data_IF_431203050611
#
_entry.id   IF_431203050611
#
_cell.length_a   1.000
_cell.length_b   1.000
_cell.length_c   1.000
_cell.angle_alpha   90.00
_cell.angle_beta   90.00
_cell.angle_gamma   90.00
#
_symmetry.space_group_name_H-M   'P 1'
#
loop_
_entity.id
_entity.type
_entity.pdbx_description
1 polymer ?
#
# COMPACT_ATOMS: atom_id res chain seq x y z
N UNK A 1 56.24 40.80 8.20
CA UNK A 1 55.17 40.76 7.61
C UNK A 1 54.65 39.43 7.45
N UNK A 2 54.35 38.35 9.14
CA UNK A 2 54.00 37.02 8.84
C UNK A 2 52.50 37.35 8.35
N UNK A 3 52.50 36.70 6.94
CA UNK A 3 51.01 35.71 6.49
C UNK A 3 51.18 34.26 6.97
N UNK A 4 49.99 33.95 7.59
CA UNK A 4 49.50 32.86 8.04
C UNK A 4 48.42 32.54 6.97
N UNK A 5 48.93 31.15 6.00
CA UNK A 5 47.95 30.77 4.95
C UNK A 5 46.85 30.01 5.82
N UNK A 6 45.68 30.19 6.29
CA UNK A 6 44.93 29.36 6.76
C UNK A 6 44.31 28.06 5.56
N UNK A 7 44.17 26.74 6.39
CA UNK A 7 43.96 26.04 5.17
C UNK A 7 42.41 25.82 5.11
N UNK A 8 42.13 26.07 3.72
CA UNK A 8 40.35 25.50 3.42
C UNK A 8 39.89 24.78 4.05
N UNK A 9 38.58 25.05 4.48
CA UNK A 9 37.76 24.02 4.95
C UNK A 9 37.02 23.65 3.98
N UNK A 10 36.77 22.22 4.04
CA UNK A 10 36.94 21.01 3.16
C UNK A 10 35.18 21.47 3.26
N UNK A 11 34.97 21.74 1.71
CA UNK A 11 33.61 22.11 1.24
C UNK A 11 32.50 20.62 1.56
N UNK A 12 32.01 20.60 2.53
CA UNK A 12 30.79 19.52 2.73
C UNK A 12 29.61 19.51 1.81
N UNK A 13 29.45 18.39 1.16
CA UNK A 13 28.17 17.41 0.65
C UNK A 13 27.22 17.12 1.50
N UNK A 14 26.73 16.96 0.94
CA UNK A 14 25.28 16.88 2.10
C UNK A 14 24.77 15.05 2.05
N UNK A 15 25.54 13.83 1.93
CA UNK A 15 25.80 12.99 1.94
C UNK A 15 26.87 12.50 2.33
N UNK A 16 27.24 12.27 3.69
CA UNK A 16 28.70 12.09 4.44
C UNK A 16 29.59 10.87 3.97
N UNK A 17 29.69 10.77 2.57
CA UNK A 17 31.03 10.37 2.13
C UNK A 17 31.89 10.97 2.12
N UNK A 18 33.32 11.66 2.88
CA UNK A 18 34.67 12.08 2.63
C UNK A 18 34.96 11.39 1.70
N UNK A 19 34.84 11.97 0.54
CA UNK A 19 36.22 12.00 -0.43
C UNK A 19 37.41 12.07 0.02
N UNK A 20 38.07 11.31 0.99
CA UNK A 20 38.99 11.28 1.55
C UNK A 20 40.10 11.83 -0.05
N UNK A 21 40.53 13.32 -0.09
CA UNK A 21 41.66 13.58 -1.01
C UNK A 21 42.55 12.37 -0.75
N UNK A 22 42.75 11.35 -1.94
CA UNK A 22 43.96 10.56 -1.56
C UNK A 22 45.47 10.98 -1.64
N UNK A 23 45.98 11.16 -0.16
CA UNK A 23 46.84 12.07 -0.07
C UNK A 23 48.07 11.22 -1.19
N UNK A 24 48.94 12.15 -2.14
CA UNK A 24 49.83 11.56 -3.25
C UNK A 24 50.87 11.31 -2.15
N UNK A 25 51.28 10.36 -2.76
CA UNK A 25 52.13 9.23 -2.05
C UNK A 25 53.56 9.80 -2.34
N UNK A 26 54.35 10.37 -1.15
CA UNK A 26 55.61 10.59 -1.04
C UNK A 26 56.65 9.60 -1.70
N UNK A 27 57.03 9.91 -2.81
CA UNK A 27 58.28 9.02 -3.44
C UNK A 27 59.31 9.24 -2.51
N UNK A 28 60.45 8.18 -3.17
CA UNK A 28 61.76 8.16 -2.67
C UNK A 28 62.61 8.10 -3.22
N UNK A 29 63.87 9.19 -3.23
CA UNK A 29 64.52 9.93 -4.17
C UNK A 29 65.13 8.74 -5.68
N UNK A 30 65.23 7.66 -5.16
CA UNK A 30 65.70 6.25 -6.67
C UNK A 30 64.13 6.23 -7.32
N UNK A 31 63.01 6.55 -7.03
CA UNK A 31 61.91 6.43 -7.45
C UNK A 31 61.51 8.05 -8.34
N UNK A 32 61.88 8.88 -7.83
CA UNK A 32 62.31 10.06 -8.63
C UNK A 32 62.82 10.17 -10.01
N UNK A 33 64.35 9.30 -9.93
CA UNK A 33 64.96 9.75 -10.68
C UNK A 33 64.90 8.45 -12.03
N UNK A 34 63.46 7.46 -11.40
CA UNK A 34 63.32 6.30 -12.41
C UNK A 34 62.08 6.61 -13.30
N UNK A 35 61.54 8.10 -12.59
CA UNK A 35 60.11 8.38 -13.23
C UNK A 35 60.41 9.34 -14.56
N UNK A 36 60.05 8.98 -15.80
CA UNK A 36 59.94 9.43 -16.75
C UNK A 36 58.89 10.81 -17.01
N UNK A 37 59.87 11.74 -16.82
CA UNK A 37 58.52 13.18 -16.51
C UNK A 37 58.19 13.52 -18.02
N UNK A 38 58.45 13.11 -19.52
CA UNK A 38 57.81 12.70 -20.38
C UNK A 38 56.60 12.34 -20.26
N UNK A 39 56.74 10.75 -20.38
CA UNK A 39 55.81 9.85 -19.86
C UNK A 39 54.08 10.47 -18.49
N UNK A 40 54.94 11.29 -17.58
CA UNK A 40 54.36 11.54 -16.87
C UNK A 40 53.62 12.98 -17.51
N UNK A 41 53.47 13.91 -18.35
CA UNK A 41 53.81 15.40 -18.87
C UNK A 41 52.22 14.62 -20.17
N UNK A 42 52.89 13.07 -20.39
CA UNK A 42 51.80 12.84 -21.49
C UNK A 42 50.29 12.39 -21.32
N UNK A 43 50.72 11.66 -19.82
CA UNK A 43 49.44 10.71 -18.75
C UNK A 43 48.78 12.50 -18.05
N UNK A 44 49.02 13.40 -18.13
CA UNK A 44 48.38 14.64 -17.75
C UNK A 44 47.44 15.20 -18.76
N UNK A 45 48.10 15.12 -19.73
CA UNK A 45 47.51 15.62 -20.95
C UNK A 45 46.41 14.88 -21.21
N UNK A 46 46.87 13.35 -20.91
CA UNK A 46 45.43 12.59 -21.71
C UNK A 46 44.22 13.02 -20.68
N UNK A 47 44.66 12.59 -19.70
CA UNK A 47 43.77 13.18 -18.39
C UNK A 47 42.87 14.71 -18.46
N UNK A 48 43.94 15.37 -19.05
CA UNK A 48 42.84 16.73 -18.87
C UNK A 48 42.07 16.68 -20.25
N UNK A 49 42.57 16.37 -21.42
CA UNK A 49 41.79 15.76 -22.46
C UNK A 49 40.89 15.09 -22.15
N UNK A 50 40.69 14.14 -21.71
CA UNK A 50 39.68 13.04 -20.86
C UNK A 50 38.35 13.80 -20.14
N UNK A 51 38.99 15.25 -19.27
CA UNK A 51 38.22 15.43 -18.36
C UNK A 51 37.79 16.75 -19.15
N UNK A 52 38.16 17.32 -20.08
CA UNK A 52 37.85 18.17 -20.91
C UNK A 52 36.51 17.76 -21.85
N UNK A 53 36.50 16.46 -22.45
CA UNK A 53 35.77 15.99 -23.05
C UNK A 53 34.60 15.62 -22.27
N UNK A 54 34.22 15.41 -20.60
CA UNK A 54 33.69 15.12 -19.58
C UNK A 54 32.51 16.06 -19.50
N UNK A 55 31.90 16.26 -19.92
CA UNK A 55 30.37 17.03 -19.35
C UNK A 55 29.68 16.71 -18.42
N UNK A 56 30.29 17.22 -17.28
CA UNK A 56 29.28 16.71 -16.24
C UNK A 56 28.45 17.46 -15.99
N UNK A 57 27.11 17.14 -15.64
CA UNK A 57 25.77 17.79 -15.21
C UNK A 57 26.38 18.04 -13.72
N UNK A 58 26.71 19.23 -13.75
CA UNK A 58 26.87 20.02 -12.19
C UNK A 58 26.22 20.04 -11.56
N UNK A 59 24.48 20.20 -11.97
CA UNK A 59 23.32 20.38 -11.44
C UNK A 59 22.30 19.31 -10.98
N UNK A 60 23.04 17.84 -11.72
CA UNK A 60 22.30 16.39 -11.84
C UNK A 60 22.06 16.33 -9.98
N UNK A 61 23.04 16.38 -8.87
CA UNK A 61 22.82 16.17 -7.02
C UNK A 61 21.22 17.25 -6.78
N UNK A 62 21.49 18.41 -7.19
CA UNK A 62 20.56 19.36 -6.82
C UNK A 62 19.50 19.18 -7.35
N UNK A 63 19.07 18.57 -8.87
CA UNK A 63 17.72 18.83 -9.13
C UNK A 63 17.32 17.06 -8.57
N UNK A 64 18.53 15.72 -8.04
CA UNK A 64 18.14 14.98 -7.33
C UNK A 64 17.23 14.98 -6.09
N UNK A 65 17.69 15.39 -5.33
CA UNK A 65 18.09 15.85 -3.98
C UNK A 65 16.29 16.84 -3.93
N UNK A 66 15.86 17.74 -5.11
CA UNK A 66 14.88 18.46 -4.87
C UNK A 66 13.55 17.45 -5.36
N UNK A 67 13.58 16.42 -6.18
CA UNK A 67 13.01 15.83 -7.00
C UNK A 67 12.73 14.50 -5.88
N UNK A 68 13.89 14.11 -4.98
CA UNK A 68 13.49 13.09 -3.77
C UNK A 68 12.76 13.92 -2.98
N UNK A 69 13.16 15.12 -2.83
CA UNK A 69 12.18 16.29 -1.41
C UNK A 69 10.27 15.31 -1.82
N UNK A 70 10.43 16.35 -3.17
CA UNK A 70 9.09 16.35 -3.70
C UNK A 70 8.47 14.83 -3.35
N UNK A 71 9.08 13.48 -3.81
CA UNK A 71 8.66 12.40 -4.21
C UNK A 71 8.41 11.38 -3.03
N UNK A 72 9.46 12.00 -1.66
CA UNK A 72 9.27 11.82 -0.41
C UNK A 72 7.30 12.72 0.27
N UNK A 73 7.22 13.75 -0.12
CA UNK A 73 6.48 14.31 0.37
C UNK A 73 5.09 13.56 -0.46
N UNK A 74 4.87 13.52 -1.46
CA UNK A 74 4.04 12.61 -2.40
C UNK A 74 3.71 11.13 -2.10
N UNK A 75 4.78 10.61 -1.52
CA UNK A 75 4.47 9.18 -0.72
C UNK A 75 3.91 9.43 0.33
N UNK A 76 4.28 10.40 1.54
CA UNK A 76 3.66 10.43 2.52
C UNK A 76 1.94 10.64 2.42
N UNK A 77 1.69 11.57 1.56
CA UNK A 77 0.68 11.96 1.23
C UNK A 77 -0.16 10.48 0.72
N UNK A 78 0.13 9.73 0.13
CA UNK A 78 0.32 8.22 -0.78
C UNK A 78 -0.61 7.56 0.71
N UNK A 79 0.64 7.27 1.17
CA UNK A 79 0.12 6.43 2.59
C UNK A 79 -0.95 6.57 3.62
N UNK A 80 -0.37 8.16 4.07
CA UNK A 80 -2.16 8.85 4.44
C UNK A 80 -2.87 8.04 3.80
N UNK A 81 -3.28 8.64 2.57
CA UNK A 81 -4.97 8.42 2.17
C UNK A 81 -5.22 6.96 2.12
N UNK A 82 -3.92 6.43 1.58
CA UNK A 82 -4.44 4.66 1.54
C UNK A 82 -4.24 4.08 3.12
N UNK A 83 -3.71 4.89 4.05
CA UNK A 83 -3.99 4.28 5.32
C UNK A 83 -5.80 4.52 5.69
N UNK A 84 -6.22 5.80 5.48
CA UNK A 84 -7.49 6.37 5.78
C UNK A 84 -8.65 5.43 4.95
N UNK A 85 -8.30 5.34 3.90
CA UNK A 85 -8.94 4.51 3.14
C UNK A 85 -9.07 2.91 3.32
N UNK A 86 -8.18 2.16 4.47
CA UNK A 86 -7.83 1.01 4.63
C UNK A 86 -8.76 0.83 5.98
N UNK A 87 -8.88 2.14 6.57
CA UNK A 87 -9.75 2.37 7.87
C UNK A 87 -10.83 2.06 7.52
N UNK A 88 -11.65 2.84 7.04
CA UNK A 88 -12.86 3.18 6.24
C UNK A 88 -13.16 1.51 5.75
N UNK A 89 -12.12 0.74 4.93
CA UNK A 89 -12.94 -0.55 4.48
C UNK A 89 -13.14 -1.40 5.93
N UNK A 90 -12.12 -1.47 6.41
CA UNK A 90 -12.42 -2.22 7.57
C UNK A 90 -13.39 -2.34 8.48
N UNK A 91 -14.04 -0.56 8.54
CA UNK A 91 -15.02 -0.19 9.19
C UNK A 91 -16.06 -0.78 8.62
N UNK A 92 -15.91 -0.65 7.09
CA UNK A 92 -17.27 -0.91 6.54
C UNK A 92 -17.61 -2.82 6.56
N UNK A 93 -16.32 -3.85 6.14
CA UNK A 93 -16.45 -5.26 6.74
C UNK A 93 -17.09 -5.51 7.83
N UNK A 94 -16.43 -4.89 8.75
CA UNK A 94 -16.90 -4.90 10.03
C UNK A 94 -18.47 -5.05 10.53
N UNK A 95 -19.19 -3.76 9.78
CA UNK A 95 -20.36 -3.29 9.98
C UNK A 95 -21.39 -4.45 9.11
N UNK A 96 -20.78 -4.65 8.12
CA UNK A 96 -21.58 -5.34 6.83
C UNK A 96 -21.38 -6.94 7.51
N UNK A 97 -20.42 -7.35 8.26
CA UNK A 97 -20.66 -8.68 8.85
C UNK A 97 -21.35 -8.44 9.80
N UNK A 98 -21.90 -7.89 10.66
CA UNK A 98 -22.33 -7.53 12.49
C UNK A 98 -24.04 -7.80 11.33
N UNK A 99 -24.38 -6.78 10.72
CA UNK A 99 -25.36 -6.58 9.79
C UNK A 99 -26.05 -8.25 9.54
N UNK A 100 -24.53 -8.74 8.20
CA UNK A 100 -25.45 -10.52 8.35
C UNK A 100 -25.69 -11.22 9.44
N UNK A 101 -24.47 -11.05 10.37
CA UNK A 101 -24.67 -12.10 11.70
C UNK A 101 -26.08 -11.78 12.21
N UNK A 102 -25.93 -10.61 12.78
CA UNK A 102 -27.85 -10.18 13.35
C UNK A 102 -28.70 -10.72 12.54
N UNK A 103 -29.06 -10.13 11.48
CA UNK A 103 -29.78 -10.67 10.48
C UNK A 103 -30.01 -11.88 10.57
N UNK A 104 -29.06 -12.76 10.21
CA UNK A 104 -29.14 -14.69 10.07
C UNK A 104 -30.06 -14.84 11.76
N UNK A 105 -29.10 -14.44 12.67
CA UNK A 105 -29.77 -14.98 14.29
C UNK A 105 -31.18 -14.40 14.15
N UNK A 106 -31.79 -13.23 13.96
CA UNK A 106 -33.15 -12.71 14.09
C UNK A 106 -33.52 -13.70 13.00
N UNK A 107 -33.90 -13.81 12.09
CA UNK A 107 -34.35 -14.84 10.73
C UNK A 107 -34.14 -15.91 11.12
N UNK A 108 -33.17 -16.56 11.58
CA UNK A 108 -33.60 -17.87 12.29
C UNK A 108 -34.49 -18.17 13.49
N UNK A 109 -34.48 -17.64 14.13
CA UNK A 109 -35.48 -17.26 15.54
C UNK A 109 -36.86 -17.44 15.06
N UNK A 110 -37.16 -16.09 14.05
CA UNK A 110 -38.18 -15.80 13.45
C UNK A 110 -38.78 -17.30 12.89
N UNK A 111 -38.01 -17.77 12.03
CA UNK A 111 -38.48 -18.90 11.45
C UNK A 111 -38.97 -20.11 11.96
N UNK A 112 -38.51 -20.33 13.22
CA UNK A 112 -38.31 -21.37 14.25
C UNK A 112 -39.79 -21.42 14.92
N UNK A 113 -40.08 -20.03 15.48
CA UNK A 113 -41.25 -19.33 15.73
C UNK A 113 -42.24 -19.63 15.15
N UNK A 114 -42.51 -18.88 13.97
CA UNK A 114 -43.14 -19.60 12.89
C UNK A 114 -43.73 -20.36 12.75
N UNK A 115 -42.30 -21.24 12.34
CA UNK A 115 -43.02 -23.07 12.53
C UNK A 115 -43.67 -23.76 13.43
N UNK A 116 -43.64 -22.90 14.79
CA UNK A 116 -44.45 -23.98 16.00
C UNK A 116 -45.43 -23.16 15.66
N UNK A 117 -45.39 -21.58 15.55
CA UNK A 117 -46.75 -21.07 16.02
C UNK A 117 -47.71 -21.81 14.40
N UNK A 118 -47.32 -21.87 13.69
CA UNK A 118 -48.45 -22.63 12.01
C UNK A 118 -48.58 -24.22 12.68
N UNK A 119 -47.98 -24.55 13.22
CA UNK A 119 -47.97 -26.19 13.57
C UNK A 119 -48.71 -26.42 14.29
N UNK A 120 -48.70 -25.44 15.13
CA UNK A 120 -49.86 -25.36 16.74
C UNK A 120 -51.23 -24.84 16.16
N UNK A 121 -51.40 -23.85 15.27
CA UNK A 121 -52.77 -23.72 14.71
C UNK A 121 -53.74 -24.32 13.65
N UNK A 122 -52.51 -24.83 12.84
CA UNK A 122 -53.25 -25.76 11.86
C UNK A 122 -53.16 -27.48 12.35
N UNK A 123 -52.71 -27.34 13.24
CA UNK A 123 -53.11 -29.02 13.64
C UNK A 123 -52.28 -30.04 12.78
N UNK A 124 -51.05 -29.62 12.32
CA UNK A 124 -50.68 -30.43 11.25
C UNK A 124 -50.19 -29.83 10.41
N UNK A 125 -50.34 -28.53 10.06
CA UNK A 125 -49.39 -28.00 8.84
C UNK A 125 -47.93 -27.81 8.86
N UNK A 126 -47.25 -27.08 7.62
CA UNK A 126 -46.13 -26.79 7.83
C UNK A 126 -45.68 -25.21 7.94
N UNK A 127 -44.80 -24.38 7.72
CA UNK A 127 -44.33 -23.41 7.77
C UNK A 127 -42.59 -23.18 7.25
N UNK A 128 -42.21 -22.69 6.71
CA UNK A 128 -40.68 -22.14 5.85
C UNK A 128 -40.48 -20.97 5.68
N UNK A 129 -39.76 -20.12 6.28
CA UNK A 129 -38.82 -19.01 5.57
C UNK A 129 -37.71 -19.33 4.87
N UNK A 130 -37.76 -19.07 3.57
CA UNK A 130 -36.08 -19.29 2.96
C UNK A 130 -35.68 -17.80 2.45
N UNK A 131 -34.34 -17.53 2.32
CA UNK A 131 -34.06 -16.72 1.46
C UNK A 131 -34.05 -16.91 0.01
N UNK A 132 -34.08 -16.11 -0.92
CA UNK A 132 -33.96 -16.30 -2.72
C UNK A 132 -32.39 -16.17 -3.03
N UNK A 133 -31.49 -15.15 -2.23
CA UNK A 133 -30.00 -15.80 -2.22
C UNK A 133 -29.02 -15.61 -1.16
N UNK A 134 -28.84 -16.94 -0.78
CA UNK A 134 -27.98 -17.34 0.58
C UNK A 134 -26.94 -16.56 0.51
N UNK A 135 -26.21 -16.10 -0.27
CA UNK A 135 -25.02 -15.21 -0.35
C UNK A 135 -25.03 -14.19 0.14
N UNK A 136 -26.05 -13.33 -0.13
CA UNK A 136 -26.51 -12.10 0.32
C UNK A 136 -28.05 -12.08 0.55
N UNK A 137 -28.58 -11.82 1.91
CA UNK A 137 -29.63 -12.28 2.16
C UNK A 137 -30.78 -10.50 2.24
N UNK A 138 -30.07 -9.89 1.39
CA UNK A 138 -30.51 -8.14 1.00
C UNK A 138 -30.79 -7.76 -0.23
N UNK A 139 -30.32 -8.96 -1.20
CA UNK A 139 -30.62 -8.30 -2.58
C UNK A 139 -31.94 -8.50 -2.86
N UNK A 140 -32.13 -10.15 -2.66
CA UNK A 140 -33.73 -10.46 -3.51
C UNK A 140 -34.82 -11.08 -2.61
N UNK A 141 -34.61 -10.63 -1.24
CA UNK A 141 -35.32 -11.06 0.07
C UNK A 141 -35.81 -12.50 0.15
N UNK A 142 -37.11 -12.31 1.22
CA UNK A 142 -37.33 -13.79 1.36
C UNK A 142 -38.37 -14.53 1.01
N UNK A 143 -38.42 -15.96 0.71
CA UNK A 143 -39.96 -16.77 0.21
C UNK A 143 -40.22 -17.37 1.87
N UNK A 144 -41.80 -17.00 1.72
CA UNK A 144 -42.62 -17.58 2.89
C UNK A 144 -43.67 -18.63 1.81
N UNK A 145 -43.51 -19.77 2.44
CA UNK A 145 -43.96 -20.76 2.01
C UNK A 145 -44.74 -21.70 3.35
N UNK A 146 -45.92 -22.18 2.93
CA UNK A 146 -46.92 -23.07 4.01
C UNK A 146 -47.17 -24.44 3.52
N UNK A 147 -47.31 -25.29 3.88
CA UNK A 147 -48.21 -26.73 3.59
C UNK A 147 -49.07 -26.73 4.27
N UNK A 148 -50.13 -26.74 3.94
CA UNK A 148 -51.43 -27.08 4.82
C UNK A 148 -51.72 -28.56 5.26
N UNK A 149 -52.20 -28.69 6.28
CA UNK A 149 -52.34 -30.56 6.26
C UNK A 149 -53.12 -31.17 5.19
N UNK A 150 -52.09 -32.31 4.75
CA UNK A 150 -52.75 -33.30 3.73
C UNK A 150 -52.86 -32.61 2.25
N UNK A 151 -51.87 -31.10 2.42
CA UNK A 151 -51.85 -30.57 1.11
C UNK A 151 -49.99 -30.40 0.25
N UNK A 152 -50.03 -29.97 -0.40
CA UNK A 152 -48.51 -30.03 -1.11
C UNK A 152 -47.48 -28.01 -0.61
N UNK A 153 -46.91 -28.15 -0.53
CA UNK A 153 -46.12 -26.70 -0.52
C UNK A 153 -46.72 -25.49 -1.33
N UNK A 154 -46.97 -24.46 -1.15
CA UNK A 154 -47.15 -23.09 -1.81
C UNK A 154 -46.80 -21.74 -1.27
N UNK A 155 -46.44 -21.32 -2.01
CA UNK A 155 -46.10 -19.81 -1.55
C UNK A 155 -47.56 -19.04 -1.15
N UNK A 156 -47.13 -18.18 0.06
CA UNK A 156 -47.98 -17.61 0.48
C UNK A 156 -48.96 -16.46 0.04
N UNK A 157 -48.23 -16.16 -1.13
CA UNK A 157 -48.98 -15.05 -1.94
C UNK A 157 -50.28 -15.65 -2.72
N UNK A 158 -49.93 -16.89 -3.40
CA UNK A 158 -51.05 -17.65 -3.97
C UNK A 158 -51.68 -18.77 -3.26
N UNK A 159 -52.17 -18.35 -2.28
CA UNK A 159 -53.44 -18.91 -0.91
C UNK A 159 -54.61 -18.08 -0.97
N UNK A 160 -55.61 -18.47 -0.85
CA UNK A 160 -56.93 -17.80 -0.53
C UNK A 160 -56.72 -17.22 0.45
N UNK A 161 -57.15 -15.93 1.00
CA UNK A 161 -56.92 -15.02 2.12
C UNK A 161 -58.03 -15.17 3.26
N UNK A 162 -58.09 -16.54 3.82
CA UNK A 162 -58.61 -17.39 5.00
C UNK A 162 -57.66 -17.36 6.06
#
# INVERSE_FOLDING_TARGET
SVFSETPAAPAADADGEQVAASALADLTPEQLEACDTQELQAEIAQLEEALAAMTPNLGAIAEYRTREAEWRGRLKEFDDVTGERDAQRRTYETLRKQRLDEFMAGFRIIGMRLKEMYQMITLGGDAELELLDSLDPFSEGIVFSVRPPKKSWKHIANLSGG
#
